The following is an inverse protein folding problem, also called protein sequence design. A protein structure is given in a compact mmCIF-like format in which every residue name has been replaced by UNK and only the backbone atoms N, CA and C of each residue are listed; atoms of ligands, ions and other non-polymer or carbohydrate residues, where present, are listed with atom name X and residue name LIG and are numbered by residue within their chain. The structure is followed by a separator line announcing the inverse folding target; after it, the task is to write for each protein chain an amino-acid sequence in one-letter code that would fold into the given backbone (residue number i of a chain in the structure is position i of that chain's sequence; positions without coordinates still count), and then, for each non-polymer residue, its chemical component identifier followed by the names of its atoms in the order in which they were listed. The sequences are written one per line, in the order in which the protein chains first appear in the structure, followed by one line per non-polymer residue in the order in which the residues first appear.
data_IF_533583590342
#
_entry.id   IF_533583590342
#
_cell.length_a   1.000
_cell.length_b   1.000
_cell.length_c   1.000
_cell.angle_alpha   90.00
_cell.angle_beta   90.00
_cell.angle_gamma   90.00
#
_symmetry.space_group_name_H-M   'P 1'
#
loop_
_entity.id
_entity.type
_entity.pdbx_description
1 polymer ?
#
# COMPACT_ATOMS: atom_id res chain seq x y z
N UNK A 1 16.43 -13.03 -6.48
CA UNK A 1 15.15 -13.32 -6.07
C UNK A 1 14.93 -14.65 -6.17
N UNK A 2 14.06 -15.47 -5.80
CA UNK A 2 13.90 -16.81 -5.97
C UNK A 2 12.86 -16.95 -7.17
N UNK A 3 13.07 -18.10 -7.98
CA UNK A 3 12.07 -18.45 -9.11
C UNK A 3 10.72 -18.32 -8.28
N UNK A 4 10.53 -18.98 -7.34
CA UNK A 4 9.27 -18.75 -6.47
C UNK A 4 8.27 -17.36 -6.76
N UNK A 5 8.94 -16.43 -5.87
CA UNK A 5 8.78 -14.85 -5.86
C UNK A 5 8.65 -14.50 -7.38
N UNK A 6 9.19 -14.97 -8.31
CA UNK A 6 9.28 -14.04 -9.84
C UNK A 6 8.11 -15.04 -10.23
N UNK A 7 7.63 -16.07 -10.34
CA UNK A 7 6.36 -16.52 -10.66
C UNK A 7 4.89 -15.91 -9.89
N UNK A 8 5.55 -15.67 -8.69
CA UNK A 8 4.11 -14.54 -7.77
C UNK A 8 3.98 -13.39 -8.80
N UNK A 9 5.01 -12.67 -8.43
CA UNK A 9 5.46 -11.40 -9.35
C UNK A 9 4.79 -11.20 -10.89
N UNK A 10 5.29 -12.23 -11.59
CA UNK A 10 4.25 -11.88 -12.58
C UNK A 10 2.70 -12.63 -12.73
N UNK A 11 2.50 -13.18 -11.86
CA UNK A 11 1.33 -13.71 -11.99
C UNK A 11 0.22 -12.43 -11.09
N UNK A 12 0.97 -12.03 -10.11
CA UNK A 12 0.30 -10.81 -9.38
C UNK A 12 -0.03 -9.89 -11.07
N UNK A 13 1.33 -9.00 -11.52
CA UNK A 13 0.89 -8.13 -12.48
C UNK A 13 -0.28 -8.49 -13.52
N UNK A 14 -0.25 -9.74 -14.24
CA UNK A 14 -1.31 -10.65 -15.30
C UNK A 14 -2.73 -9.76 -14.19
N UNK A 15 -2.75 -10.81 -13.08
CA UNK A 15 -3.99 -10.21 -13.00
C UNK A 15 -4.33 -8.93 -12.41
N UNK A 16 -3.64 -8.28 -12.01
CA UNK A 16 -3.36 -6.91 -11.92
C UNK A 16 -4.29 -6.09 -12.98
N UNK A 17 -3.26 -6.38 -13.92
CA UNK A 17 -3.90 -5.92 -15.67
C UNK A 17 -5.21 -6.41 -15.86
N UNK A 18 -5.28 -7.33 -15.68
CA UNK A 18 -6.91 -7.88 -16.21
C UNK A 18 -8.15 -7.65 -15.42
N UNK A 19 -7.75 -7.12 -14.32
CA UNK A 19 -8.65 -6.21 -13.51
C UNK A 19 -8.81 -4.92 -13.61
N UNK A 20 -7.72 -3.91 -14.47
CA UNK A 20 -7.62 -3.05 -14.78
C UNK A 20 -8.78 -2.81 -15.79
N UNK A 21 -8.67 -3.72 -16.59
CA UNK A 21 -9.10 -3.70 -18.14
C UNK A 21 -10.90 -4.20 -17.92
N UNK A 22 -10.83 -5.05 -16.73
CA UNK A 22 -12.48 -5.10 -16.66
C UNK A 22 -13.60 -3.98 -15.53
N UNK A 23 -12.15 -3.05 -14.96
CA UNK A 23 -12.88 -2.08 -14.29
C UNK A 23 -13.07 -0.95 -15.17
N UNK A 24 -12.61 -0.93 -16.36
CA UNK A 24 -12.68 0.03 -17.39
C UNK A 24 -11.78 1.18 -16.89
N UNK A 25 -10.67 1.05 -16.46
CA UNK A 25 -9.66 2.20 -16.01
C UNK A 25 -8.36 1.84 -17.08
N UNK A 26 -8.09 0.69 -17.73
CA UNK A 26 -7.47 0.71 -19.06
C UNK A 26 -7.40 0.16 -19.74
N UNK A 27 -7.25 0.10 -21.09
CA UNK A 27 -7.68 -0.44 -22.52
C UNK A 27 -6.49 -1.07 -22.57
N UNK A 28 -7.38 -2.58 -23.19
CA UNK A 28 -6.53 -3.50 -24.13
C UNK A 28 -5.24 -3.65 -24.17
N UNK A 29 -5.10 -2.57 -25.17
CA UNK A 29 -4.12 -2.21 -25.96
C UNK A 29 -2.68 -1.73 -25.09
N UNK A 30 -3.42 -1.06 -24.95
CA UNK A 30 -2.02 -0.37 -23.54
C UNK A 30 -1.66 -1.24 -22.57
N UNK A 31 -2.54 -2.40 -22.26
CA UNK A 31 -2.06 -3.18 -20.98
C UNK A 31 -1.21 -3.96 -22.01
N UNK A 32 -1.55 -4.52 -23.10
CA UNK A 32 -0.72 -5.55 -24.12
C UNK A 32 1.00 -4.72 -24.03
N UNK A 33 0.73 -3.48 -24.57
CA UNK A 33 2.30 -2.83 -24.90
C UNK A 33 3.16 -2.60 -23.07
N UNK A 34 1.86 -2.48 -21.93
CA UNK A 34 2.71 -2.64 -20.94
C UNK A 34 3.13 -4.11 -20.34
N UNK A 35 2.40 -5.30 -20.15
CA UNK A 35 2.94 -6.04 -20.35
C UNK A 35 4.46 -6.46 -21.44
N UNK A 36 4.45 -6.46 -22.33
CA UNK A 36 5.73 -6.41 -23.51
C UNK A 36 6.94 -5.88 -22.66
N UNK A 37 6.65 -4.47 -22.48
CA UNK A 37 7.47 -3.45 -21.65
C UNK A 37 7.84 -4.13 -19.81
N UNK A 38 7.03 -4.43 -19.62
CA UNK A 38 7.35 -5.41 -18.08
C UNK A 38 8.36 -6.61 -18.60
N UNK A 39 7.99 -7.22 -19.42
CA UNK A 39 9.09 -8.55 -19.46
C UNK A 39 10.17 -8.02 -20.32
N UNK A 40 10.54 -7.27 -20.68
CA UNK A 40 11.91 -6.70 -21.70
C UNK A 40 12.58 -6.04 -20.20
N UNK A 41 11.65 -5.10 -18.90
CA UNK A 41 12.61 -4.56 -17.95
C UNK A 41 12.71 -6.15 -17.08
N UNK A 42 12.17 -7.11 -16.83
CA UNK A 42 12.58 -8.61 -16.58
C UNK A 42 13.29 -9.27 -16.69
N UNK A 43 13.83 -8.97 -18.19
CA UNK A 43 14.65 -9.76 -18.48
C UNK A 43 16.07 -9.01 -18.59
N UNK A 44 15.78 -7.58 -18.44
CA UNK A 44 17.21 -6.56 -18.02
C UNK A 44 17.61 -7.01 -16.68
N UNK A 45 16.95 -7.25 -15.89
CA UNK A 45 17.45 -7.82 -14.66
C UNK A 45 17.43 -6.90 -13.69
N UNK A 46 16.29 -6.07 -13.62
CA UNK A 46 15.92 -5.02 -12.92
C UNK A 46 14.39 -5.63 -11.80
N UNK A 47 13.95 -6.55 -11.65
CA UNK A 47 12.21 -6.91 -11.77
C UNK A 47 11.68 -6.23 -10.41
N UNK A 48 12.94 -5.72 -9.61
CA UNK A 48 12.42 -5.12 -8.16
C UNK A 48 11.33 -4.10 -8.11
N UNK A 49 11.50 -3.10 -9.49
CA UNK A 49 10.97 -1.43 -9.10
C UNK A 49 10.02 -1.56 -10.66
N UNK A 50 9.92 -2.56 -11.59
CA UNK A 50 9.06 -2.77 -12.34
C UNK A 50 7.46 -3.40 -12.49
N UNK A 51 6.79 -3.07 -12.28
CA UNK A 51 5.32 -3.05 -12.29
C UNK A 51 4.51 -2.64 -13.39
N UNK A 52 3.16 -3.63 -13.28
CA UNK A 52 2.15 -3.40 -15.05
C UNK A 52 1.80 -2.08 -14.29
N UNK A 53 1.22 -1.66 -13.53
CA UNK A 53 0.59 -0.56 -13.21
C UNK A 53 1.43 0.94 -12.97
N UNK A 54 3.03 0.32 -12.33
CA UNK A 54 4.32 1.59 -12.65
C UNK A 54 4.12 2.19 -13.91
N UNK A 55 4.21 1.05 -14.89
CA UNK A 55 4.61 1.81 -16.46
C UNK A 55 3.37 1.87 -16.93
N UNK A 56 1.65 1.72 -16.57
CA UNK A 56 0.21 2.41 -17.23
C UNK A 56 0.81 3.62 -15.99
N UNK A 57 1.04 3.86 -15.18
CA UNK A 57 0.90 5.31 -14.42
C UNK A 57 1.99 6.22 -15.06
N UNK A 58 3.56 5.93 -14.63
CA UNK A 58 4.20 6.55 -15.28
C UNK A 58 4.78 6.89 -15.92
N UNK A 59 5.44 5.76 -17.10
CA UNK A 59 5.97 5.24 -18.27
C UNK A 59 4.79 6.04 -19.46
N UNK A 60 3.79 5.19 -19.60
CA UNK A 60 2.62 5.37 -20.52
C UNK A 60 1.51 6.56 -20.43
N UNK A 61 1.42 7.23 -18.80
CA UNK A 61 0.43 7.73 -18.06
C UNK A 61 -0.91 7.38 -18.95
N UNK A 62 -0.94 5.99 -18.87
CA UNK A 62 -2.68 6.20 -19.77
C UNK A 62 -3.78 6.40 -18.22
N UNK A 63 -3.41 6.12 -17.15
CA UNK A 63 -3.70 6.08 -15.85
C UNK A 63 -3.15 6.34 -15.07
N UNK A 64 -4.10 7.18 -13.94
CA UNK A 64 -3.50 7.56 -12.45
C UNK A 64 -3.64 6.73 -11.42
N UNK A 65 -2.53 6.77 -10.59
CA UNK A 65 -2.54 5.62 -9.76
C UNK A 65 -3.94 5.97 -8.65
N UNK A 66 -3.89 7.24 -8.49
CA UNK A 66 -5.16 7.86 -8.02
C UNK A 66 -6.50 7.47 -8.27
N UNK A 67 -6.12 7.44 -9.45
CA UNK A 67 -7.27 6.88 -9.65
C UNK A 67 -8.02 5.33 -9.66
N UNK A 68 -6.84 4.32 -10.02
CA UNK A 68 -7.21 3.40 -9.27
C UNK A 68 -7.48 3.02 -7.93
N UNK A 69 -6.56 4.01 -6.74
CA UNK A 69 -7.10 4.00 -5.34
C UNK A 69 -8.19 4.35 -5.18
N UNK A 70 -8.80 5.24 -5.47
CA UNK A 70 -10.16 5.73 -5.69
C UNK A 70 -11.07 4.77 -6.22
N UNK A 71 -11.07 4.04 -7.06
CA UNK A 71 -11.91 2.93 -7.57
C UNK A 71 -11.92 1.81 -6.89
N UNK A 72 -10.70 1.34 -6.03
CA UNK A 72 -10.29 0.16 -4.99
C UNK A 72 -11.41 1.22 -3.57
N UNK A 73 -11.41 2.12 -3.43
CA UNK A 73 -11.96 2.77 -2.13
C UNK A 73 -13.60 3.02 -2.35
N UNK A 74 -14.11 2.83 -3.63
CA UNK A 74 -15.41 3.21 -3.68
C UNK A 74 -16.38 1.83 -4.16
N UNK A 75 -15.31 1.27 -5.04
CA UNK A 75 -16.34 -0.31 -5.13
C UNK A 75 -15.97 -1.49 -4.27
N UNK A 76 -14.76 -1.39 -3.82
CA UNK A 76 -14.37 -2.48 -2.87
C UNK A 76 -14.38 -1.88 -1.58
N UNK A 77 -14.62 -1.38 -0.76
CA UNK A 77 -14.63 -0.60 0.00
C UNK A 77 -13.43 -0.61 1.28
N UNK A 78 -12.60 -0.44 0.76
CA UNK A 78 -10.76 -0.63 1.23
C UNK A 78 -10.72 0.78 1.54
N UNK A 79 -10.10 0.85 3.05
CA UNK A 79 -9.32 2.09 3.25
C UNK A 79 -7.96 2.43 2.89
N UNK A 80 -7.73 3.94 2.89
CA UNK A 80 -6.35 4.73 2.65
C UNK A 80 -5.36 4.44 3.81
N UNK A 81 -4.19 4.39 3.61
CA UNK A 81 -2.75 4.11 4.41
C UNK A 81 -1.43 5.10 3.93
N UNK A 82 -1.11 6.36 5.02
CA UNK A 82 0.42 6.42 3.99
C UNK A 82 1.21 5.84 5.11
N UNK A 83 2.10 4.92 4.68
CA UNK A 83 3.06 4.16 5.24
C UNK A 83 4.13 4.92 5.80
N UNK A 84 4.18 6.20 5.15
CA UNK A 84 5.45 7.36 5.46
C UNK A 84 5.03 7.92 6.87
N UNK A 85 4.15 7.68 7.00
CA UNK A 85 3.35 8.82 8.54
C UNK A 85 3.14 7.73 9.40
N UNK A 86 3.29 6.18 8.98
CA UNK A 86 2.30 5.49 9.93
C UNK A 86 3.93 4.20 10.96
N UNK A 87 4.21 4.53 12.00
CA UNK A 87 5.27 3.79 12.83
C UNK A 87 4.97 2.34 13.11
N UNK A 88 5.67 1.60 12.11
CA UNK A 88 5.02 0.10 12.05
C UNK A 88 5.64 -0.84 13.29
N UNK A 89 5.19 -1.23 14.04
CA UNK A 89 5.58 -2.06 14.62
C UNK A 89 6.87 -2.74 14.81
N UNK A 90 8.03 -3.09 15.46
CA UNK A 90 9.36 -3.14 15.37
C UNK A 90 9.32 -4.63 15.41
N UNK A 91 8.41 -5.39 16.03
CA UNK A 91 7.95 -7.02 15.36
C UNK A 91 6.96 -7.59 14.50
N UNK A 92 6.53 -6.54 13.82
CA UNK A 92 6.06 -6.83 12.35
C UNK A 92 7.27 -6.31 11.52
N UNK A 93 7.68 -5.60 11.73
CA UNK A 93 9.03 -5.23 10.70
C UNK A 93 10.03 -5.84 10.85
N UNK A 94 10.27 -6.64 11.81
CA UNK A 94 10.93 -8.37 11.88
C UNK A 94 10.74 -8.72 10.86
N UNK A 95 9.82 -9.29 10.99
CA UNK A 95 8.79 -10.71 10.60
C UNK A 95 9.05 -10.50 9.17
N UNK A 96 8.02 -9.33 8.60
CA UNK A 96 8.20 -9.02 7.43
C UNK A 96 9.17 -10.00 6.37
N UNK A 97 9.01 -10.42 5.31
CA UNK A 97 9.53 -11.21 4.30
C UNK A 97 9.82 -9.96 3.31
N UNK A 98 10.43 -9.40 2.81
CA UNK A 98 10.78 -8.27 2.13
C UNK A 98 10.74 -8.73 0.42
N UNK A 99 10.95 -9.98 0.42
CA UNK A 99 11.05 -10.62 -1.03
C UNK A 99 9.34 -11.05 -1.53
N UNK A 100 8.60 -11.50 -0.85
CA UNK A 100 6.80 -11.25 -1.00
C UNK A 100 6.46 -9.90 -0.89
N UNK A 101 6.97 -8.75 -0.04
CA UNK A 101 6.15 -7.48 0.09
C UNK A 101 6.87 -6.63 -1.63
N UNK A 102 8.02 -7.25 -2.27
CA UNK A 102 7.98 -6.65 -3.67
C UNK A 102 7.35 -7.84 -4.48
N UNK A 103 7.13 -8.59 -4.53
CA UNK A 103 6.56 -9.54 -5.13
C UNK A 103 5.16 -9.13 -5.38
N UNK A 104 4.81 -8.52 -4.71
CA UNK A 104 3.30 -8.06 -4.09
C UNK A 104 2.42 -7.12 -3.85
N UNK A 105 3.42 -6.28 -4.07
CA UNK A 105 3.67 -4.71 -3.81
C UNK A 105 2.81 -4.45 -3.08
N UNK A 106 3.23 -5.10 -1.18
CA UNK A 106 2.15 -5.30 -0.47
C UNK A 106 3.00 -5.35 1.03
N UNK A 107 2.39 -4.83 2.08
CA UNK A 107 3.48 -4.62 3.22
C UNK A 107 2.50 -4.60 4.48
N UNK A 108 2.98 -5.93 5.17
CA UNK A 108 1.99 -5.60 6.67
C UNK A 108 2.93 -5.14 7.33
N UNK A 109 1.40 -3.96 7.94
CA UNK A 109 1.92 -2.50 8.69
C UNK A 109 1.76 -2.45 10.16
N UNK A 110 0.60 -3.43 10.57
CA UNK A 110 0.05 -3.34 11.91
C UNK A 110 -0.67 -4.86 12.10
N UNK A 111 -1.04 -5.31 13.12
CA UNK A 111 -1.87 -6.53 13.65
C UNK A 111 -2.53 -5.82 14.78
N UNK A 112 -3.56 -6.34 15.14
CA UNK A 112 -5.08 -6.47 16.38
C UNK A 112 -5.42 -7.21 16.23
N UNK A 113 -4.89 -8.32 17.40
CA UNK A 113 -5.59 -9.81 18.00
C UNK A 113 -5.35 -10.60 16.67
N UNK A 114 -6.59 -11.33 15.84
CA UNK A 114 -6.08 -12.32 15.10
C UNK A 114 -6.52 -11.47 13.48
N UNK A 115 -6.65 -9.75 13.66
CA UNK A 115 -6.67 -8.77 12.34
C UNK A 115 -5.25 -9.06 11.74
N UNK A 116 -4.58 -9.33 10.35
CA UNK A 116 -3.56 -8.70 9.83
C UNK A 116 -4.02 -7.24 9.13
N UNK A 117 -2.92 -6.28 8.94
CA UNK A 117 -3.44 -5.09 8.31
C UNK A 117 -2.28 -5.32 7.36
N UNK A 118 -2.81 -4.92 6.48
CA UNK A 118 -2.27 -5.02 5.08
C UNK A 118 -2.15 -3.70 3.84
N UNK A 119 -1.10 -3.27 3.70
CA UNK A 119 -1.27 -1.69 3.19
C UNK A 119 -0.68 -2.58 1.79
N UNK A 120 -1.65 -2.57 0.50
CA UNK A 120 -1.24 -2.52 -0.66
C UNK A 120 -1.82 -1.89 -1.94
N UNK A 121 -0.55 -1.53 -3.04
CA UNK A 121 -0.99 -1.16 -4.71
C UNK A 121 -1.93 -2.30 -5.02
N UNK A 122 -1.45 -2.72 -5.07
CA UNK A 122 -2.55 -4.28 -5.54
C UNK A 122 -3.23 -5.04 -5.20
N UNK A 123 -4.19 -4.18 -4.74
CA UNK A 123 -5.63 -4.96 -4.22
C UNK A 123 -6.42 -5.63 -5.35
N UNK A 124 -6.42 -5.23 -6.58
CA UNK A 124 -6.72 -5.94 -7.66
C UNK A 124 -6.48 -7.19 -7.95
N UNK A 125 -5.21 -7.31 -7.27
CA UNK A 125 -4.69 -8.59 -8.04
C UNK A 125 -5.24 -10.01 -6.83
N UNK A 126 -6.07 -11.02 -7.60
CA UNK A 126 -6.59 -12.05 -6.23
C UNK A 126 -5.12 -12.93 -5.92
N UNK A 127 -4.53 -12.72 -6.83
CA UNK A 127 -2.77 -13.22 -6.52
C UNK A 127 -2.48 -12.78 -5.61
N UNK A 128 -2.29 -11.61 -5.28
CA UNK A 128 -1.85 -11.03 -4.21
C UNK A 128 -2.47 -11.50 -2.68
N UNK A 129 -3.97 -11.10 -2.87
CA UNK A 129 -5.07 -11.34 -1.79
C UNK A 129 -4.77 -12.67 -1.38
N UNK A 130 -5.19 -13.81 -2.24
CA UNK A 130 -4.83 -15.32 -1.90
C UNK A 130 -3.26 -15.64 -1.26
N UNK A 131 -2.09 -15.19 -1.51
CA UNK A 131 -0.96 -15.54 -1.19
C UNK A 131 -0.87 -14.96 0.10
N UNK A 132 -1.50 -13.21 0.74
CA UNK A 132 -1.20 -13.17 1.79
C UNK A 132 -2.35 -13.68 3.17
N UNK A 133 -3.67 -14.33 2.59
CA UNK A 133 -4.33 -14.99 3.23
C UNK A 133 -3.96 -16.03 3.81
N UNK A 134 -3.12 -16.40 2.49
CA UNK A 134 -2.53 -18.40 2.52
C UNK A 134 -1.37 -17.91 3.71
N UNK A 135 -0.32 -16.92 3.96
CA UNK A 135 0.75 -17.04 4.41
C UNK A 135 0.71 -16.50 5.73
N UNK A 136 -0.10 -15.46 6.62
CA UNK A 136 -0.81 -14.87 7.17
C UNK A 136 -1.88 -16.30 8.45
N UNK A 137 -2.87 -16.66 7.55
CA UNK A 137 -3.41 -17.63 8.52
C UNK A 137 -4.79 -17.21 8.74
N UNK A 138 -4.72 -15.66 9.16
CA UNK A 138 -5.80 -15.27 10.01
C UNK A 138 -6.44 -14.05 8.79
N UNK A 139 -7.42 -13.37 9.51
CA UNK A 139 -8.42 -12.41 9.08
C UNK A 139 -6.64 -11.26 8.76
N UNK A 140 -7.40 -10.63 7.41
CA UNK A 140 -6.87 -9.58 6.45
C UNK A 140 -7.69 -8.18 5.91
N UNK A 141 -7.30 -7.52 6.96
CA UNK A 141 -7.90 -6.25 6.58
C UNK A 141 -6.79 -5.01 5.51
N UNK A 142 -7.85 -4.89 3.66
CA UNK A 142 -6.98 -4.48 3.19
C UNK A 142 -7.18 -3.29 3.48
N UNK A 143 -5.66 -2.40 3.16
CA UNK A 143 -5.64 -0.67 2.68
C UNK A 143 -4.81 -0.85 1.85
N UNK A 144 -5.42 0.63 1.13
CA UNK A 144 -4.83 1.05 -0.44
C UNK A 144 -3.57 1.85 -0.33
N UNK A 145 -2.67 1.99 -1.10
CA UNK A 145 -1.69 2.76 -0.53
C UNK A 145 -1.03 2.83 -2.11
N UNK A 146 -0.15 3.71 -2.31
CA UNK A 146 0.82 4.24 -3.33
C UNK A 146 2.17 3.11 -3.90
N UNK A 147 2.56 3.39 -4.93
CA UNK A 147 3.85 2.07 -5.18
C UNK A 147 4.77 3.11 -4.48
N UNK A 148 4.90 4.21 -4.41
CA UNK A 148 6.08 4.75 -3.83
C UNK A 148 6.29 5.25 -2.42
N UNK A 149 5.16 4.78 -1.76
CA UNK A 149 5.08 4.92 -0.24
C UNK A 149 5.49 3.56 -0.05
N UNK A 150 4.72 2.44 -0.53
CA UNK A 150 5.78 1.14 -0.29
C UNK A 150 7.32 0.78 -1.24
N UNK A 151 7.56 1.54 -2.36
CA UNK A 151 9.10 1.29 -2.42
C UNK A 151 9.91 2.11 -1.47
N UNK A 152 9.43 3.14 -1.19
CA UNK A 152 10.16 4.11 0.20
C UNK A 152 10.05 3.21 1.52
N UNK A 153 9.13 2.49 1.81
CA UNK A 153 9.29 1.96 3.32
C UNK A 153 10.21 0.81 3.18
N UNK A 154 9.83 -0.07 1.32
CA UNK A 154 10.57 -1.14 1.85
C UNK A 154 11.66 -1.12 1.41
N UNK A 155 12.63 0.02 1.02
CA UNK A 155 14.03 0.60 0.92
C UNK A 155 14.30 1.15 2.13
N UNK A 156 13.73 1.59 2.52
CA UNK A 156 14.21 1.97 4.40
C UNK A 156 14.07 0.56 5.07
N UNK A 157 13.06 -0.70 5.14
CA UNK A 157 13.72 -1.31 5.86
C UNK A 157 15.18 -2.68 5.48
N UNK A 158 15.02 -2.91 4.10
CA UNK A 158 16.36 -3.03 3.62
C UNK A 158 17.53 -2.90 4.10
N UNK A 159 17.30 -1.48 4.24
CA UNK A 159 18.99 -0.44 4.48
C UNK A 159 18.73 -0.66 6.49
N UNK A 160 18.05 -0.76 7.03
CA UNK A 160 17.97 -0.94 8.29
C UNK A 160 18.15 -1.91 8.59
N UNK A 161 18.08 -3.24 8.04
CA UNK A 161 18.40 -4.69 8.13
C UNK A 161 20.16 -4.84 7.68
N UNK A 162 21.05 -4.10 6.90
CA UNK A 162 21.91 -4.40 5.83
C UNK A 162 23.18 -4.00 7.02
N UNK A 163 22.71 -2.97 8.34
CA UNK A 163 23.45 -2.96 9.32
C UNK A 163 23.49 -3.82 9.91
N UNK A 164 24.00 -5.12 10.20
CA UNK A 164 24.52 -6.04 11.48
C UNK A 164 25.25 -5.30 12.04
N UNK A 165 24.86 -4.52 13.42
CA UNK A 165 25.51 -4.57 14.48
C UNK A 165 26.74 -3.32 14.19
N UNK A 166 27.12 -2.45 13.76
CA UNK A 166 27.82 -1.50 14.02
C UNK A 166 27.26 -0.58 14.87
N UNK A 167 28.52 -0.90 15.49
CA UNK A 167 27.93 0.56 16.73
C UNK A 167 28.55 1.78 16.59
N UNK A 168 27.16 2.34 17.00
CA UNK A 168 27.31 3.81 16.48
C UNK A 168 28.03 4.96 17.06
N UNK A 169 29.31 4.75 16.71
CA UNK A 169 30.50 5.66 17.66
C UNK A 169 29.80 7.36 17.35
N UNK A 170 29.39 7.96 18.06
CA UNK A 170 29.17 8.97 18.27
C UNK A 170 30.21 10.05 17.43
N UNK A 171 29.41 10.42 16.01
CA UNK A 171 30.23 11.35 15.98
C UNK A 171 30.95 12.03 16.52
N UNK A 172 32.34 12.20 16.65
CA UNK A 172 33.82 12.73 17.02
C UNK A 172 32.85 14.55 16.60
N UNK A 173 32.30 15.01 16.81
CA UNK A 173 33.17 16.66 16.59
C UNK A 173 34.16 16.85 16.15
N UNK A 174 34.64 17.67 15.40
CA UNK A 174 35.63 18.06 14.61
C UNK A 174 36.38 18.96 15.56
N UNK A 175 36.73 19.59 16.80
CA UNK A 175 36.59 20.71 17.45
C UNK A 175 37.99 21.43 16.62
N UNK A 176 37.32 22.56 16.30
CA UNK A 176 38.09 23.73 15.94
C UNK A 176 37.70 24.62 15.00
N UNK A 177 37.63 25.39 14.94
CA UNK A 177 36.42 26.88 14.45
C UNK A 177 35.99 28.06 15.10
N UNK A 178 36.61 28.91 15.07
CA UNK A 178 36.95 30.03 15.91
C UNK A 178 36.10 31.22 15.41
N UNK A 179 35.09 31.74 16.37
CA UNK A 179 34.30 32.98 16.37
C UNK A 179 33.57 33.58 15.61
N UNK A 180 32.45 33.47 15.63
CA UNK A 180 31.96 35.25 15.64
C UNK A 180 30.11 35.49 16.39
N UNK A 181 30.01 36.69 17.12
CA UNK A 181 29.01 36.77 17.75
C UNK A 181 27.96 37.38 16.82
N UNK A 182 26.93 36.85 16.77
CA UNK A 182 26.03 37.54 16.21
C UNK A 182 24.83 38.26 16.95
N UNK A 183 24.19 39.45 17.01
CA UNK A 183 23.69 39.95 17.64
C UNK A 183 22.50 39.71 18.32
N UNK A 184 21.86 40.08 19.54
CA UNK A 184 20.51 39.71 19.95
C UNK A 184 19.50 40.41 18.98
N UNK A 185 18.49 40.05 18.62
CA UNK A 185 17.52 40.75 18.52
C UNK A 185 16.03 40.42 19.56
N UNK A 186 15.81 41.03 20.22
CA UNK A 186 14.18 41.60 20.96
C UNK A 186 13.32 41.12 20.31
N UNK A 187 12.32 40.35 21.86
CA UNK A 187 11.37 40.38 22.12
C UNK A 187 10.34 40.91 21.60
N UNK A 188 9.29 39.75 20.88
CA UNK A 188 7.85 39.80 20.65
C UNK A 188 7.19 39.18 21.02
N UNK A 189 6.29 39.78 22.19
CA UNK A 189 5.13 39.15 22.77
C UNK A 189 3.87 38.77 21.81
N UNK A 190 3.74 37.69 21.26
CA UNK A 190 2.75 37.07 20.95
C UNK A 190 1.93 36.13 21.43
N UNK A 191 0.26 36.48 21.25
CA UNK A 191 -0.31 35.84 22.47
C UNK A 191 -0.99 34.31 22.77
N UNK A 192 -1.22 33.70 23.47
CA UNK A 192 -1.50 32.62 23.66
C UNK A 192 -2.48 32.02 23.22
N UNK A 193 -2.19 30.80 22.07
CA UNK A 193 -3.41 30.21 21.35
C UNK A 193 -4.33 29.74 22.25
N UNK A 194 -5.49 29.44 22.00
CA UNK A 194 -6.77 29.48 22.64
C UNK A 194 -7.02 27.77 22.51
N UNK A 195 -7.19 27.00 23.35
CA UNK A 195 -7.21 25.60 22.91
C UNK A 195 -8.69 25.10 22.79
N UNK A 196 -8.87 24.25 21.38
CA UNK A 196 -10.03 24.28 20.98
C UNK A 196 -11.14 23.01 22.15
N UNK A 197 -11.70 23.58 22.48
CA UNK A 197 -12.63 22.42 22.92
C UNK A 197 -14.08 21.85 22.21
N UNK A 198 -14.12 20.74 22.04
CA UNK A 198 -15.23 19.70 20.93
C UNK A 198 -15.11 18.70 21.02
N UNK A 199 -14.81 18.02 21.86
CA UNK A 199 -15.09 16.91 21.73
C UNK A 199 -16.67 15.97 20.75
N UNK A 200 -16.30 15.94 19.02
CA UNK A 200 -17.17 16.10 18.54
C UNK A 200 -17.62 13.93 18.49
N UNK A 201 -19.26 13.93 19.21
CA UNK A 201 -19.32 12.44 18.77
C UNK A 201 -19.15 11.75 17.27
N UNK A 202 -18.59 11.27 17.46
CA UNK A 202 -18.34 10.02 16.60
C UNK A 202 -20.15 9.15 16.49
N UNK A 203 -20.86 9.21 15.62
CA UNK A 203 -22.02 8.12 15.05
C UNK A 203 -21.37 6.42 15.44
N UNK A 204 -22.48 5.69 15.60
CA UNK A 204 -21.84 4.49 15.71
C UNK A 204 -22.13 3.97 13.85
N UNK A 205 -21.51 3.15 13.52
CA UNK A 205 -21.41 2.39 12.19
C UNK A 205 -22.67 1.20 12.19
N UNK A 206 -23.15 1.62 11.43
CA UNK A 206 -24.38 0.47 11.48
C UNK A 206 -24.29 -0.71 11.27
N UNK A 207 -24.35 -2.11 11.95
CA UNK A 207 -24.27 -3.03 12.34
C UNK A 207 -24.37 -4.25 10.79
N UNK A 208 -23.98 -4.51 10.14
CA UNK A 208 -24.15 -5.86 8.86
C UNK A 208 -25.02 -6.46 10.22
N UNK A 209 -26.48 -6.87 9.36
CA UNK A 209 -27.18 -8.09 9.86
C UNK A 209 -28.61 -8.12 10.20
N UNK A 210 -28.99 -7.74 8.87
CA UNK A 210 -30.73 -7.70 8.68
C UNK A 210 -30.85 -8.29 7.40
N UNK A 211 -31.09 -9.98 7.20
CA UNK A 211 -31.44 -10.27 5.82
C UNK A 211 -32.58 -10.06 5.39
N UNK A 212 -32.51 -9.64 4.02
CA UNK A 212 -34.04 -8.80 3.32
C UNK A 212 -34.83 -9.66 3.17
N UNK A 213 -36.35 -9.76 4.27
CA UNK A 213 -37.34 -10.60 3.80
C UNK A 213 -38.23 -10.56 2.96
N UNK A 214 -38.18 -11.99 2.36
CA UNK A 214 -38.73 -13.11 1.10
C UNK A 214 -40.16 -11.94 0.91
N UNK A 215 -40.19 -11.56 -0.13
CA UNK A 215 -41.31 -11.29 -1.01
C UNK A 215 -41.63 -12.79 -1.40
N UNK A 216 -43.19 -12.71 -1.46
CA UNK A 216 -44.44 -13.62 -1.66
C UNK A 216 -43.95 -14.14 -3.33
N UNK A 217 -44.02 -15.15 -3.33
CA UNK A 217 -44.10 -16.01 -4.81
C UNK A 217 -45.66 -15.90 -5.55
N UNK A 218 -46.03 -14.87 -6.36
CA UNK A 218 -47.22 -14.71 -6.87
C UNK A 218 -47.18 -16.25 -7.82
N UNK A 219 -48.03 -17.03 -7.71
CA UNK A 219 -48.27 -18.25 -8.82
C UNK A 219 -48.38 -17.84 -10.40
N UNK A 220 -48.19 -18.14 -11.28
CA UNK A 220 -48.64 -17.83 -12.91
C UNK A 220 -50.07 -18.32 -12.83
N UNK A 221 -51.00 -17.56 -14.03
CA UNK A 221 -52.26 -17.88 -14.56
C UNK A 221 -52.14 -19.03 -15.13
N UNK A 222 -53.35 -19.99 -14.85
CA UNK A 222 -53.24 -20.66 -15.53
C UNK A 222 -53.49 -20.93 -17.18
N UNK A 223 -52.92 -21.74 -18.04
CA UNK A 223 -53.74 -21.45 -19.21
C UNK A 223 -54.71 -22.27 -19.78
N UNK A 224 -55.73 -22.03 -20.12
CA UNK A 224 -56.64 -22.53 -21.03
C UNK A 224 -56.48 -22.17 -22.57
#
# INVERSE_FOLDING_TARGET
MSTEYRSLLMRANRLMGANLVDANLVKIDDLEKANERLLELVASGQPRQNTVLGILCYEMKVVREEDVLQHVVDNEGVGLVDLRDYDVPEDIRRQTDVSSCWATWSVPFDREEDFHFIATAYYLSPAVRAHWEKLLGGSVLWFGVTLDAIADYLEKLELGRAVPGGTRTPFARPAGGTTAPFPAKTTGSGPPFAKPAGAATVPPFPVPGAAPATAPVVPPPARN
#
